data_IF_857067297663
#
_entry.id   IF_857067297663
#
_cell.length_a   1.000
_cell.length_b   1.000
_cell.length_c   1.000
_cell.angle_alpha   90.00
_cell.angle_beta   90.00
_cell.angle_gamma   90.00
#
_symmetry.space_group_name_H-M   'P 1'
#
loop_
_entity.id
_entity.type
_entity.pdbx_description
1 polymer ?
#
# COMPACT_ATOMS: atom_id res chain seq x y z
N UNK A 1 13.85 10.46 12.96
CA UNK A 1 13.61 11.76 12.07
C UNK A 1 12.66 12.66 12.12
N UNK A 2 12.39 13.85 12.24
CA UNK A 2 11.77 15.01 12.37
C UNK A 2 11.02 15.42 11.54
N UNK A 3 11.11 14.53 9.81
CA UNK A 3 10.21 14.95 8.87
C UNK A 3 8.84 14.03 8.61
N UNK A 4 8.29 14.67 7.97
CA UNK A 4 6.96 14.23 7.25
C UNK A 4 7.27 13.63 6.09
N UNK A 5 6.06 12.83 5.84
CA UNK A 5 6.26 12.54 4.25
C UNK A 5 5.08 12.43 3.88
N UNK A 6 4.99 12.36 2.52
CA UNK A 6 3.60 12.45 1.82
C UNK A 6 3.50 11.57 0.76
N UNK A 7 2.60 10.28 0.87
CA UNK A 7 2.83 9.62 -0.36
C UNK A 7 1.51 10.01 -0.79
N UNK A 8 1.70 9.88 -2.29
CA UNK A 8 0.08 9.83 -3.00
C UNK A 8 -0.36 8.75 -3.91
N UNK A 9 -1.49 7.90 -3.87
CA UNK A 9 -1.56 7.16 -4.84
C UNK A 9 -1.32 5.90 -3.55
N UNK A 10 -2.59 5.00 -3.28
CA UNK A 10 -2.76 3.88 -1.91
C UNK A 10 -2.87 2.76 -2.80
N UNK A 11 -1.98 2.32 -3.97
CA UNK A 11 -1.76 1.11 -4.57
C UNK A 11 -0.84 0.44 -3.76
N UNK A 12 -0.54 -0.93 -4.09
CA UNK A 12 0.72 -1.49 -3.59
C UNK A 12 1.83 -0.90 -2.97
N UNK A 13 2.28 -0.33 -4.08
CA UNK A 13 3.91 0.74 -3.83
C UNK A 13 3.40 2.06 -3.24
N UNK A 14 2.40 2.85 -3.06
CA UNK A 14 2.13 3.48 -2.03
C UNK A 14 1.90 2.96 -0.70
N UNK A 15 1.54 1.73 -0.32
CA UNK A 15 0.83 1.33 0.93
C UNK A 15 2.46 0.68 1.05
N UNK A 16 3.11 -0.07 0.49
CA UNK A 16 4.32 -0.51 0.87
C UNK A 16 5.61 0.98 1.09
N UNK A 17 5.56 1.68 0.30
CA UNK A 17 6.51 2.84 0.72
C UNK A 17 6.35 3.56 2.18
N UNK A 18 4.81 3.78 2.23
CA UNK A 18 4.26 4.01 3.52
C UNK A 18 4.72 3.22 4.96
N UNK A 19 4.72 2.09 4.37
CA UNK A 19 5.14 0.99 5.97
C UNK A 19 6.30 1.04 5.76
N UNK A 20 7.47 0.92 5.08
CA UNK A 20 8.78 1.37 5.22
C UNK A 20 9.15 2.09 5.85
N UNK A 21 8.39 4.01 5.40
CA UNK A 21 8.76 5.02 5.81
C UNK A 21 8.34 5.10 7.12
N UNK A 22 7.44 4.25 7.68
CA UNK A 22 6.70 4.24 9.63
C UNK A 22 7.66 3.65 10.39
N UNK A 23 7.99 2.46 9.58
CA UNK A 23 8.90 1.58 9.99
C UNK A 23 10.12 2.25 10.33
N UNK A 24 10.88 3.05 9.43
CA UNK A 24 11.93 3.94 9.77
C UNK A 24 11.61 4.95 11.01
N UNK A 25 10.80 5.52 11.27
CA UNK A 25 10.13 6.51 11.96
C UNK A 25 9.93 7.46 12.06
N UNK A 26 9.46 7.42 10.58
CA UNK A 26 9.04 9.16 9.98
C UNK A 26 7.24 9.24 9.78
N UNK A 27 7.08 10.18 9.87
CA UNK A 27 5.54 10.86 10.36
C UNK A 27 4.93 10.83 8.63
N UNK A 28 4.09 9.33 8.47
CA UNK A 28 3.46 9.44 6.92
C UNK A 28 2.37 9.78 6.60
N UNK A 29 2.02 10.70 5.95
CA UNK A 29 0.67 10.88 5.51
C UNK A 29 0.44 10.15 4.08
N UNK A 30 -1.12 9.45 4.09
CA UNK A 30 -1.15 8.75 2.76
C UNK A 30 -2.08 9.48 1.99
N UNK A 31 -2.47 9.49 0.66
CA UNK A 31 -3.57 10.22 0.26
C UNK A 31 -3.87 9.52 -0.97
N UNK A 32 -4.79 8.58 -1.11
CA UNK A 32 -5.82 8.15 -2.37
C UNK A 32 -7.06 8.78 -3.15
N UNK A 33 -6.75 8.88 -3.70
CA UNK A 33 -8.21 9.31 -4.85
C UNK A 33 -9.57 8.98 -4.71
N UNK A 34 -9.79 7.46 -4.71
CA UNK A 34 -11.00 6.52 -4.52
C UNK A 34 -10.76 6.77 -2.92
N UNK A 35 -12.42 6.33 -2.76
CA UNK A 35 -12.70 5.56 -1.26
C UNK A 35 -11.83 4.78 -0.72
N UNK A 36 -10.94 3.89 -1.59
CA UNK A 36 -10.34 2.53 -1.01
C UNK A 36 -9.25 2.57 -1.80
N UNK A 37 -7.90 1.95 -0.60
CA UNK A 37 -6.96 1.71 -0.81
C UNK A 37 -6.65 0.14 -1.80
N UNK A 38 -5.53 0.40 -2.35
CA UNK A 38 -5.17 -1.20 -2.76
C UNK A 38 -4.77 -0.59 -4.58
N UNK A 39 -5.44 -0.03 -5.60
CA UNK A 39 -4.88 0.28 -6.80
C UNK A 39 -5.79 -0.55 -7.48
N UNK A 40 -4.91 -0.95 -8.39
CA UNK A 40 -5.10 -2.43 -9.29
C UNK A 40 -5.25 -3.64 -8.78
N UNK A 41 -3.89 -3.87 -8.01
CA UNK A 41 -4.43 -5.14 -7.48
C UNK A 41 -5.18 -5.64 -6.93
N UNK A 42 -6.15 -4.79 -6.32
CA UNK A 42 -7.11 -5.28 -5.05
C UNK A 42 -8.42 -5.89 -6.20
N UNK A 43 -8.39 -5.35 -7.39
CA UNK A 43 -9.51 -5.77 -8.33
C UNK A 43 -9.31 -7.15 -9.40
N UNK A 44 -7.43 -7.40 -8.87
CA UNK A 44 -6.75 -8.93 -9.67
C UNK A 44 -7.37 -9.41 -8.60
N UNK A 45 -7.80 -11.04 -9.46
CA UNK A 45 -8.40 -12.42 -8.96
C UNK A 45 -6.84 -13.13 -8.24
N UNK A 46 -6.12 -13.10 -8.69
CA UNK A 46 -4.63 -14.00 -8.88
C UNK A 46 -3.37 -12.77 -9.18
N UNK A 47 -2.39 -12.88 -8.90
CA UNK A 47 -0.77 -13.04 -9.06
C UNK A 47 -0.02 -13.65 -9.82
N UNK A 48 0.57 -13.29 -11.16
CA UNK A 48 1.09 -13.97 -11.39
C UNK A 48 3.34 -14.09 -10.34
N UNK A 49 3.67 -14.74 -10.49
CA UNK A 49 3.94 -15.74 -11.16
C UNK A 49 3.24 -17.59 -10.25
N UNK A 50 3.14 -17.00 -8.50
CA UNK A 50 2.34 -18.20 -7.52
C UNK A 50 1.09 -18.57 -8.08
N UNK A 51 0.27 -17.33 -8.52
CA UNK A 51 -1.11 -17.47 -8.69
C UNK A 51 -1.80 -17.53 -7.36
N UNK A 52 -1.34 -16.77 -6.66
CA UNK A 52 -1.43 -16.01 -4.91
C UNK A 52 -2.80 -15.78 -5.51
N UNK A 53 -3.52 -15.27 -4.39
CA UNK A 53 -4.93 -14.39 -4.58
C UNK A 53 -4.67 -12.72 -4.27
N UNK A 54 -4.95 -12.22 -5.11
CA UNK A 54 -4.62 -10.47 -4.35
C UNK A 54 -4.49 -10.34 -3.52
N UNK A 55 -5.62 -10.35 -2.65
CA UNK A 55 -6.41 -9.94 -1.34
C UNK A 55 -5.59 -10.64 -0.59
N UNK A 56 -5.06 -12.38 -0.65
CA UNK A 56 -4.32 -12.66 0.21
C UNK A 56 -2.73 -11.76 0.20
N UNK A 57 -2.31 -11.60 -0.23
CA UNK A 57 -1.16 -10.54 -0.42
C UNK A 57 -1.06 -9.12 0.44
N UNK A 58 -2.46 -8.68 -0.33
CA UNK A 58 -2.40 -7.13 -0.20
C UNK A 58 -3.40 -6.77 1.20
N UNK A 59 -4.82 -7.38 1.40
CA UNK A 59 -5.36 -7.01 2.54
C UNK A 59 -4.31 -7.01 3.65
N UNK A 60 -3.36 -7.79 4.19
CA UNK A 60 -2.54 -7.64 5.46
C UNK A 60 -1.65 -6.55 5.80
N UNK A 61 -1.80 -5.81 4.16
CA UNK A 61 -0.75 -3.89 4.41
C UNK A 61 -1.47 -3.25 4.19
N UNK A 62 -2.89 -3.29 4.10
CA UNK A 62 -3.96 -2.51 4.41
C UNK A 62 -4.47 -2.00 5.79
N UNK A 63 -4.37 -2.69 6.77
CA UNK A 63 -4.35 -3.11 8.45
C UNK A 63 -4.03 -2.21 9.07
#
# INVERSE_FOLDING_TARGET
MSDSVLVIGGGIAGIQSALDLAEAGAKVYLVEKQATIGGLMSVLDKNFPTLDCSICIEAPKMS
#
